data_IF_660859588269
#
_entry.id   IF_660859588269
#
_cell.length_a   1.000
_cell.length_b   1.000
_cell.length_c   1.000
_cell.angle_alpha   90.00
_cell.angle_beta   90.00
_cell.angle_gamma   90.00
#
_symmetry.space_group_name_H-M   'P 1'
#
loop_
_entity.id
_entity.type
_entity.pdbx_description
1 polymer ?
#
# COMPACT_ATOMS: atom_id res chain seq x y z
N UNK A 1 -18.97 45.76 29.77
CA UNK A 1 -18.14 44.15 28.96
C UNK A 1 -19.79 43.62 29.46
N UNK A 2 -20.70 43.02 28.62
CA UNK A 2 -21.60 42.63 28.28
C UNK A 2 -21.46 41.49 27.66
N UNK A 3 -22.02 40.13 27.82
CA UNK A 3 -21.79 38.63 27.60
C UNK A 3 -22.77 38.40 25.82
N UNK A 4 -21.69 37.96 25.13
CA UNK A 4 -22.21 37.57 23.87
C UNK A 4 -23.38 36.30 24.06
N UNK A 5 -24.64 36.52 23.62
CA UNK A 5 -25.86 36.04 23.34
C UNK A 5 -25.71 34.87 21.74
N UNK A 6 -25.38 33.90 22.19
CA UNK A 6 -25.41 32.71 21.34
C UNK A 6 -26.90 32.47 20.63
N UNK A 7 -26.76 32.51 19.19
CA UNK A 7 -27.68 32.22 18.48
C UNK A 7 -28.43 30.75 18.58
N UNK A 8 -29.94 30.49 19.46
CA UNK A 8 -29.82 29.02 19.61
C UNK A 8 -30.87 28.61 18.22
N UNK A 9 -31.19 29.49 17.21
CA UNK A 9 -31.59 28.99 15.85
C UNK A 9 -31.02 27.87 14.57
N UNK A 10 -30.00 27.79 14.65
CA UNK A 10 -29.40 26.91 13.41
C UNK A 10 -29.41 25.40 14.03
N UNK A 11 -30.42 24.40 13.55
CA UNK A 11 -30.70 23.34 13.57
C UNK A 11 -29.36 22.32 12.55
N UNK A 12 -28.92 21.54 12.57
CA UNK A 12 -28.05 21.20 11.68
C UNK A 12 -29.16 20.11 10.71
N UNK A 13 -28.94 20.76 9.55
CA UNK A 13 -29.62 20.19 8.50
C UNK A 13 -29.44 18.72 8.32
N UNK A 14 -30.33 17.76 8.30
CA UNK A 14 -30.50 16.46 8.41
C UNK A 14 -28.94 16.01 6.69
N UNK A 15 -28.50 14.78 6.77
CA UNK A 15 -27.87 14.37 5.70
C UNK A 15 -28.30 13.95 4.48
N UNK A 16 -29.11 14.29 3.03
CA UNK A 16 -29.85 13.95 2.16
C UNK A 16 -30.10 12.39 1.90
N UNK A 17 -31.47 11.86 2.09
CA UNK A 17 -31.93 10.65 2.33
C UNK A 17 -30.74 9.24 1.64
N UNK A 18 -30.76 8.50 2.00
CA UNK A 18 -30.49 7.20 1.78
C UNK A 18 -31.36 6.98 0.11
N UNK A 19 -30.49 6.90 -1.28
CA UNK A 19 -31.32 6.56 -2.46
C UNK A 19 -30.30 6.99 -3.73
N UNK A 20 -29.14 6.57 -3.78
CA UNK A 20 -28.29 6.03 -4.58
C UNK A 20 -27.68 5.23 -4.55
N UNK A 21 -26.99 4.48 -6.01
CA UNK A 21 -26.03 3.28 -5.84
C UNK A 21 -24.71 4.49 -5.72
N UNK A 22 -24.36 4.62 -4.64
CA UNK A 22 -23.03 5.14 -4.29
C UNK A 22 -23.02 5.75 -2.63
N UNK A 23 -23.85 5.12 -1.83
CA UNK A 23 -24.05 5.18 -0.56
C UNK A 23 -22.57 4.98 0.26
N UNK A 24 -22.12 5.93 1.43
CA UNK A 24 -21.07 5.68 2.26
C UNK A 24 -21.08 5.06 3.31
N UNK A 25 -20.60 3.63 2.60
CA UNK A 25 -21.54 2.06 3.30
C UNK A 25 -20.53 1.33 4.42
N UNK A 26 -19.29 2.52 4.72
CA UNK A 26 -18.51 2.39 6.56
C UNK A 26 -19.28 3.81 7.32
N UNK A 27 -20.54 4.23 6.99
CA UNK A 27 -21.41 4.85 8.11
C UNK A 27 -23.05 4.26 8.48
N UNK A 28 -23.22 4.49 9.43
CA UNK A 28 -24.00 4.08 9.81
C UNK A 28 -25.39 4.85 9.60
N UNK A 29 -26.87 4.95 10.03
CA UNK A 29 -27.77 5.92 10.38
C UNK A 29 -27.27 6.91 10.71
N UNK A 30 -26.82 7.59 11.51
CA UNK A 30 -26.30 8.26 12.36
C UNK A 30 -24.98 8.94 12.07
N UNK A 31 -24.30 8.39 11.26
CA UNK A 31 -23.37 9.22 10.66
C UNK A 31 -21.99 8.15 11.22
N UNK A 32 -22.49 7.61 11.92
CA UNK A 32 -20.86 6.70 12.83
C UNK A 32 -20.23 5.87 11.95
N UNK A 33 -18.63 5.46 12.46
CA UNK A 33 -18.07 4.94 11.57
C UNK A 33 -18.20 3.38 11.95
N UNK A 34 -18.58 2.46 11.31
CA UNK A 34 -18.69 1.09 11.28
C UNK A 34 -17.94 0.26 10.41
N UNK A 35 -17.51 -1.18 10.82
CA UNK A 35 -17.10 -2.23 9.90
C UNK A 35 -18.33 -2.81 8.45
N UNK A 36 -18.16 -2.62 7.21
CA UNK A 36 -19.22 -3.14 6.59
C UNK A 36 -19.36 -4.68 6.84
N UNK A 37 -20.50 -5.21 7.50
CA UNK A 37 -20.97 -6.45 7.21
C UNK A 37 -20.86 -7.29 5.72
N UNK A 38 -19.93 -8.06 5.51
CA UNK A 38 -19.89 -8.81 4.24
C UNK A 38 -19.95 -10.32 4.41
N UNK A 39 -20.74 -11.03 5.72
CA UNK A 39 -21.56 -12.08 5.66
C UNK A 39 -22.24 -12.48 4.54
N UNK A 40 -23.15 -11.66 3.83
CA UNK A 40 -23.95 -12.33 2.29
C UNK A 40 -23.30 -12.29 1.28
N UNK A 41 -21.81 -11.66 1.15
CA UNK A 41 -20.60 -12.19 0.05
C UNK A 41 -20.10 -12.67 -0.19
N UNK A 42 -19.75 -13.37 -1.68
CA UNK A 42 -19.72 -14.95 -2.18
C UNK A 42 -18.06 -15.16 -1.53
N UNK A 43 -17.68 -16.32 -0.97
CA UNK A 43 -15.95 -15.99 -1.07
C UNK A 43 -15.51 -16.15 -2.77
N UNK A 44 -14.46 -15.30 -2.78
CA UNK A 44 -13.84 -15.57 -3.80
C UNK A 44 -12.04 -15.18 -3.73
N UNK A 45 -11.67 -15.82 -5.07
CA UNK A 45 -10.02 -15.71 -4.77
C UNK A 45 -9.85 -14.46 -4.82
N UNK A 46 -9.08 -13.84 -4.12
CA UNK A 46 -8.65 -11.96 -4.09
C UNK A 46 -7.17 -11.79 -4.62
N UNK A 47 -6.24 -11.14 -4.79
CA UNK A 47 -5.01 -10.89 -5.45
C UNK A 47 -5.15 -9.42 -5.17
N UNK A 48 -3.70 -8.69 -4.71
CA UNK A 48 -3.52 -7.06 -4.57
C UNK A 48 -2.15 -7.19 -4.47
N UNK A 49 -1.28 -5.99 -5.44
CA UNK A 49 -0.49 -5.65 -5.11
C UNK A 49 0.01 -4.38 -4.91
N UNK A 50 0.22 -4.10 -4.27
CA UNK A 50 0.82 -2.70 -3.63
C UNK A 50 2.55 -2.47 -3.51
N UNK A 51 2.56 -1.28 -3.99
CA UNK A 51 4.09 -0.61 -4.10
C UNK A 51 4.53 0.69 -3.27
N UNK A 52 6.29 0.84 -3.45
CA UNK A 52 6.80 2.29 -2.90
C UNK A 52 8.15 2.08 -3.31
N UNK A 53 8.46 3.47 -3.17
CA UNK A 53 10.04 3.37 -3.21
C UNK A 53 11.45 4.59 -1.93
N UNK A 54 11.98 3.57 -1.73
CA UNK A 54 12.65 4.24 -0.48
C UNK A 54 13.86 4.87 -1.67
N UNK A 55 14.20 6.52 -1.44
CA UNK A 55 14.86 7.13 -1.99
C UNK A 55 16.38 7.12 -1.49
N UNK A 56 17.41 6.71 -1.70
CA UNK A 56 18.62 6.54 -1.34
C UNK A 56 19.64 7.08 -2.17
N UNK A 57 20.58 7.85 -0.98
CA UNK A 57 21.70 8.34 -2.02
C UNK A 57 22.56 6.91 -2.52
N UNK A 58 23.60 7.18 -3.64
CA UNK A 58 24.14 6.17 -4.69
C UNK A 58 25.12 5.23 -3.46
N UNK A 59 25.33 6.45 -2.26
CA UNK A 59 26.57 5.64 -1.49
C UNK A 59 25.94 4.46 -0.71
N UNK A 60 24.41 5.11 -0.42
CA UNK A 60 23.75 3.78 0.69
C UNK A 60 23.30 2.76 0.00
N UNK A 61 23.24 2.84 -1.32
CA UNK A 61 23.10 1.64 -2.16
C UNK A 61 23.67 0.77 -2.65
N UNK A 62 25.28 1.15 -3.09
CA UNK A 62 26.23 0.67 -2.71
C UNK A 62 26.28 -0.06 -1.50
N UNK A 63 26.52 0.47 -0.53
CA UNK A 63 26.78 -0.45 0.69
C UNK A 63 24.87 -1.32 1.20
N UNK A 64 24.13 -1.32 0.60
CA UNK A 64 23.28 -1.97 0.94
C UNK A 64 23.33 -3.70 -0.49
N UNK A 65 23.96 -3.12 -1.67
CA UNK A 65 24.31 -4.12 -2.08
C UNK A 65 25.87 -5.04 -2.32
N UNK A 66 26.43 -4.36 -1.23
CA UNK A 66 27.31 -5.00 -0.90
C UNK A 66 27.41 -5.63 0.66
N UNK A 67 26.29 -5.54 1.25
CA UNK A 67 25.70 -6.36 2.52
C UNK A 67 26.82 -5.43 3.52
N UNK A 68 26.78 -4.40 3.23
CA UNK A 68 27.90 -3.39 4.20
C UNK A 68 27.41 -2.58 5.12
N UNK A 69 26.21 -2.63 5.16
CA UNK A 69 25.47 -2.10 6.65
C UNK A 69 25.62 -2.69 8.35
N UNK A 70 25.91 -2.05 9.09
CA UNK A 70 26.23 -1.78 10.46
C UNK A 70 25.00 -2.88 11.31
N UNK A 71 23.94 -3.21 10.46
CA UNK A 71 22.36 -3.41 11.13
C UNK A 71 22.27 -4.78 10.55
N UNK A 72 23.46 -4.81 9.45
CA UNK A 72 23.38 -6.35 8.41
C UNK A 72 22.30 -6.49 7.42
N UNK A 73 21.62 -7.88 7.07
CA UNK A 73 21.09 -7.42 5.80
C UNK A 73 19.33 -6.84 6.21
N UNK A 74 19.64 -5.61 5.60
CA UNK A 74 18.36 -5.08 5.49
C UNK A 74 17.39 -4.99 4.64
N UNK A 75 17.52 -5.93 3.18
CA UNK A 75 16.46 -6.49 2.29
C UNK A 75 15.82 -7.35 3.25
N UNK A 76 16.47 -8.68 3.59
CA UNK A 76 15.89 -9.82 4.04
C UNK A 76 15.47 -9.21 5.40
N UNK A 77 15.38 -7.88 6.40
CA UNK A 77 14.64 -7.55 7.04
C UNK A 77 13.46 -7.42 7.24
N UNK A 78 13.69 -6.05 5.91
CA UNK A 78 12.71 -5.24 5.47
C UNK A 78 11.59 -6.55 4.59
N UNK A 79 11.61 -7.22 4.14
CA UNK A 79 11.33 -8.69 3.16
C UNK A 79 10.69 -9.53 4.72
N UNK A 80 10.39 -9.97 5.69
CA UNK A 80 10.22 -9.91 7.05
C UNK A 80 9.21 -8.70 7.63
N UNK A 81 9.06 -7.89 7.36
CA UNK A 81 8.74 -6.69 8.23
C UNK A 81 7.75 -6.59 7.47
N UNK A 82 7.38 -6.61 6.11
CA UNK A 82 6.54 -6.35 5.12
C UNK A 82 5.30 -7.69 5.43
N UNK A 83 6.07 -8.89 5.15
CA UNK A 83 5.07 -10.30 5.56
C UNK A 83 4.49 -10.38 6.75
N UNK A 84 5.05 -9.70 7.92
CA UNK A 84 4.28 -9.40 9.37
C UNK A 84 3.45 -8.80 9.33
N UNK A 85 3.27 -7.47 8.61
CA UNK A 85 2.82 -5.86 8.46
C UNK A 85 1.30 -6.50 7.48
N UNK A 86 1.55 -7.12 6.46
CA UNK A 86 0.23 -7.69 5.44
C UNK A 86 0.07 -8.58 7.16
N UNK A 87 -0.04 -9.82 7.84
CA UNK A 87 -0.45 -10.48 8.88
C UNK A 87 -1.52 -9.41 9.91
N UNK A 88 -0.83 -8.38 10.23
CA UNK A 88 -1.20 -7.56 11.19
C UNK A 88 -1.74 -6.69 10.73
N UNK A 89 -2.85 -6.16 9.22
CA UNK A 89 -3.65 -5.27 8.66
C UNK A 89 -4.56 -5.01 9.72
N UNK A 90 -5.34 -5.94 9.97
CA UNK A 90 -6.25 -5.39 10.90
C UNK A 90 -6.23 -5.19 12.59
N UNK A 91 -4.87 -5.13 13.02
CA UNK A 91 -4.77 -4.74 14.20
C UNK A 91 -4.00 -3.29 14.03
N UNK A 92 -3.77 -2.34 12.58
CA UNK A 92 -3.00 -1.69 12.60
C UNK A 92 -4.21 -0.53 11.57
N UNK A 93 -5.78 -1.28 11.09
CA UNK A 93 -6.58 -0.56 10.29
C UNK A 93 -8.03 -0.78 10.80
N UNK A 94 -8.26 0.57 12.14
CA UNK A 94 -9.88 -0.17 12.49
C UNK A 94 -10.62 -0.83 11.77
N UNK A 95 -10.91 -0.28 10.72
CA UNK A 95 -12.16 -1.17 10.09
C UNK A 95 -11.72 -2.03 8.43
N UNK A 96 -10.56 -2.58 8.86
CA UNK A 96 -10.27 -3.39 7.98
C UNK A 96 -11.15 -5.02 8.74
N UNK A 97 -11.48 -5.72 8.16
CA UNK A 97 -11.74 -7.28 8.30
C UNK A 97 -10.15 -8.00 9.02
N UNK A 98 -10.17 -9.11 9.56
CA UNK A 98 -9.22 -10.06 10.06
C UNK A 98 -9.15 -10.55 8.70
N UNK A 99 -8.11 -11.10 7.76
CA UNK A 99 -8.46 -11.99 6.79
C UNK A 99 -7.88 -13.45 6.76
N UNK A 100 -7.71 -14.59 6.24
CA UNK A 100 -7.27 -15.41 5.94
C UNK A 100 -5.97 -15.74 4.87
N UNK A 101 -4.83 -14.48 5.47
CA UNK A 101 -4.31 -14.71 4.20
C UNK A 101 -3.35 -15.89 3.84
N UNK A 102 -3.71 -16.50 2.33
CA UNK A 102 -3.23 -17.59 1.67
C UNK A 102 -1.37 -17.20 1.38
N UNK A 103 -0.84 -16.63 0.78
CA UNK A 103 -0.14 -16.02 0.54
C UNK A 103 0.39 -14.74 0.53
N UNK A 104 1.75 -14.18 0.93
CA UNK A 104 2.57 -12.74 0.83
C UNK A 104 3.81 -13.05 0.01
N UNK A 105 4.25 -12.41 -0.89
CA UNK A 105 5.45 -12.10 -1.11
C UNK A 105 5.20 -10.34 -1.01
N UNK A 106 6.90 -10.26 -0.74
CA UNK A 106 7.32 -8.92 -0.41
C UNK A 106 8.72 -8.97 -1.50
N UNK A 107 8.94 -8.18 -2.68
CA UNK A 107 9.98 -7.94 -3.58
C UNK A 107 10.40 -6.69 -3.20
N UNK A 108 12.18 -6.66 -2.99
CA UNK A 108 12.60 -5.48 -3.19
C UNK A 108 14.16 -5.94 -3.90
N UNK A 109 13.82 -4.52 -4.83
CA UNK A 109 15.00 -4.60 -5.76
C UNK A 109 15.81 -3.04 -5.98
N UNK A 110 16.87 -3.09 -5.90
CA UNK A 110 17.88 -1.91 -6.12
C UNK A 110 17.70 -1.25 -6.97
N UNK A 111 17.17 0.40 -7.58
CA UNK A 111 17.39 1.03 -8.64
C UNK A 111 18.33 1.94 -8.50
N UNK A 112 18.43 2.90 -9.75
CA UNK A 112 19.64 3.68 -9.43
C UNK A 112 19.95 4.95 -8.25
N UNK A 113 18.54 5.23 -8.10
CA UNK A 113 18.10 5.84 -6.79
C UNK A 113 17.63 5.69 -5.99
N UNK A 114 17.23 4.36 -5.27
CA UNK A 114 16.31 3.52 -4.41
C UNK A 114 16.39 2.85 -4.48
N UNK A 115 15.17 2.10 -3.67
CA UNK A 115 14.79 0.74 -3.88
C UNK A 115 13.38 0.70 -3.58
N UNK A 116 12.64 0.07 -4.73
CA UNK A 116 11.69 -0.03 -5.14
C UNK A 116 11.18 -1.61 -4.56
N UNK A 117 9.89 -1.56 -3.84
CA UNK A 117 9.24 -2.71 -2.78
C UNK A 117 8.00 -2.60 -3.54
N UNK A 118 7.46 -4.46 -3.81
CA UNK A 118 6.37 -4.71 -4.28
C UNK A 118 5.92 -5.85 -3.46
N UNK A 119 4.48 -5.00 -3.39
CA UNK A 119 4.18 -6.50 -2.20
C UNK A 119 2.96 -7.03 -2.86
N UNK A 120 2.94 -8.50 -2.96
CA UNK A 120 1.58 -8.98 -3.05
C UNK A 120 1.03 -10.41 -2.23
N UNK A 121 -0.41 -9.94 -2.10
CA UNK A 121 -0.86 -10.29 -1.14
C UNK A 121 -2.01 -10.89 -1.71
N UNK A 122 -2.16 -12.65 -1.18
CA UNK A 122 -3.54 -13.16 -1.51
C UNK A 122 -4.00 -13.96 -0.46
N UNK A 123 -5.54 -14.13 -0.90
CA UNK A 123 -6.48 -14.69 0.25
C UNK A 123 -7.88 -15.04 -0.73
N UNK A 124 -8.45 -16.21 -0.63
CA UNK A 124 -9.61 -16.58 -0.60
C UNK A 124 -10.66 -16.21 0.32
N UNK A 125 -11.37 -15.10 0.17
CA UNK A 125 -12.21 -14.38 1.52
C UNK A 125 -13.81 -13.52 0.90
N UNK A 126 -14.42 -12.93 1.74
CA UNK A 126 -14.87 -12.29 1.10
C UNK A 126 -14.71 -10.63 0.85
N UNK A 127 -13.83 -10.39 1.04
CA UNK A 127 -13.42 -8.73 1.05
C UNK A 127 -12.11 -8.71 0.28
N UNK A 128 -11.61 -7.87 0.06
CA UNK A 128 -10.54 -7.55 -1.00
C UNK A 128 -9.17 -7.45 -0.07
N UNK A 129 -7.71 -7.46 -0.10
CA UNK A 129 -6.46 -7.84 0.64
C UNK A 129 -5.92 -6.51 0.36
N UNK A 130 -6.45 -5.53 -0.72
CA UNK A 130 -5.57 -3.92 -0.69
C UNK A 130 -5.16 -3.59 0.18
N UNK A 131 -5.61 -3.49 1.74
CA UNK A 131 -4.89 -2.60 2.96
C UNK A 131 -3.92 -4.11 3.41
N UNK A 132 -3.94 -4.82 2.74
CA UNK A 132 -3.28 -5.93 3.68
C UNK A 132 -1.88 -5.63 2.74
N UNK A 133 -2.14 -5.71 1.41
CA UNK A 133 -0.47 -5.20 0.37
C UNK A 133 -0.30 -4.14 0.82
N UNK A 134 -0.91 -3.15 0.55
CA UNK A 134 -0.61 -1.59 1.05
C UNK A 134 0.15 -1.63 2.65
N UNK A 135 -0.43 -2.26 3.72
CA UNK A 135 0.27 -2.19 4.56
C UNK A 135 2.16 -3.41 4.78
N UNK A 136 1.94 -4.05 3.75
CA UNK A 136 2.65 -5.18 3.34
C UNK A 136 4.09 -4.15 3.08
N UNK A 137 3.97 -2.93 2.19
CA UNK A 137 4.95 -2.25 1.15
C UNK A 137 5.23 -0.93 2.18
N UNK A 138 4.26 -1.01 2.68
CA UNK A 138 4.28 0.17 4.23
C UNK A 138 5.80 0.18 5.16
N UNK A 139 5.38 -1.22 5.79
CA UNK A 139 6.13 -2.22 6.67
C UNK A 139 7.59 -2.23 6.01
N UNK A 140 7.50 -2.66 5.14
CA UNK A 140 8.93 -3.13 4.77
C UNK A 140 9.53 -1.87 4.05
N UNK A 141 8.96 -0.87 3.91
CA UNK A 141 9.58 0.37 3.38
C UNK A 141 10.41 0.78 4.60
N UNK A 142 9.48 1.13 5.82
CA UNK A 142 9.25 1.13 7.10
C UNK A 142 10.60 0.78 7.98
N UNK A 143 10.86 -0.74 7.65
CA UNK A 143 11.84 -1.71 8.44
C UNK A 143 13.12 -1.17 7.52
N UNK A 144 13.15 -0.70 6.08
CA UNK A 144 14.43 -0.91 5.38
C UNK A 144 14.91 0.75 5.71
N UNK A 145 14.06 1.94 6.28
CA UNK A 145 14.29 3.13 7.14
C UNK A 145 14.83 2.91 7.89
N UNK A 146 14.43 2.34 8.93
CA UNK A 146 15.20 1.85 9.93
C UNK A 146 17.04 0.78 9.96
N UNK A 147 16.54 0.44 9.18
CA UNK A 147 18.30 -0.08 8.84
C UNK A 147 19.43 0.88 8.24
N UNK A 148 19.12 1.73 7.60
CA UNK A 148 19.66 2.65 6.66
C UNK A 148 19.87 3.77 7.56
N UNK A 149 18.85 4.31 8.40
CA UNK A 149 18.85 5.28 9.25
C UNK A 149 20.22 6.33 9.63
N UNK A 150 21.20 5.14 10.15
CA UNK A 150 22.04 5.26 10.77
C UNK A 150 23.52 5.62 9.79
N UNK A 151 23.70 5.71 8.29
CA UNK A 151 24.20 5.76 7.55
C UNK A 151 23.25 6.81 6.56
N UNK A 152 22.15 7.30 6.38
CA UNK A 152 21.56 8.06 6.09
C UNK A 152 19.99 8.49 6.47
N UNK A 153 20.00 9.88 7.27
CA UNK A 153 18.64 10.34 7.84
C UNK A 153 17.70 10.43 7.23
N UNK A 154 17.80 11.34 6.00
CA UNK A 154 17.08 11.86 4.47
C UNK A 154 16.54 11.00 4.09
N UNK A 155 16.68 9.60 4.38
CA UNK A 155 16.24 8.86 3.20
C UNK A 155 14.36 8.67 3.06
N UNK A 156 13.79 8.96 1.96
CA UNK A 156 12.26 8.90 1.95
C UNK A 156 11.77 7.65 1.34
N UNK A 157 10.63 7.32 1.79
CA UNK A 157 9.56 6.57 1.25
C UNK A 157 8.50 7.38 0.75
N UNK A 158 8.42 6.75 -0.40
CA UNK A 158 7.36 7.65 -1.55
C UNK A 158 6.59 7.22 -2.77
N UNK A 159 5.97 7.59 -3.22
CA UNK A 159 4.43 6.72 -4.36
C UNK A 159 4.61 5.38 -3.71
N UNK A 160 3.90 5.85 -2.49
CA UNK A 160 3.14 4.07 -1.74
C UNK A 160 1.78 4.39 -1.82
N UNK A 161 1.56 3.01 -3.05
CA UNK A 161 0.08 2.96 -3.77
C UNK A 161 -0.40 1.31 -4.19
N UNK A 162 -1.49 1.39 -4.52
CA UNK A 162 -1.92 0.11 -5.43
C UNK A 162 -1.78 0.59 -6.72
N UNK A 163 -0.64 -1.05 -6.83
CA UNK A 163 -0.51 -1.57 -8.80
C UNK A 163 -1.27 -1.76 -9.22
N UNK A 164 -1.83 -2.68 -8.57
CA UNK A 164 -3.13 -3.85 -9.00
C UNK A 164 -4.21 -4.22 -8.25
N UNK A 165 -4.97 -5.02 -8.40
CA UNK A 165 -5.74 -5.91 -7.45
C UNK A 165 -6.96 -6.69 -8.75
N UNK A 166 -7.16 -7.94 -8.20
CA UNK A 166 -7.78 -8.95 -9.19
C UNK A 166 -8.97 -9.49 -7.92
N UNK A 167 -10.35 -9.76 -8.49
CA UNK A 167 -11.55 -10.55 -7.69
C UNK A 167 -12.24 -9.76 -7.18
N UNK A 168 -13.54 -10.15 -6.64
CA UNK A 168 -14.15 -9.77 -6.06
C UNK A 168 -15.42 -8.48 -6.97
N UNK A 169 -16.34 -7.99 -6.51
CA UNK A 169 -17.53 -7.19 -7.18
C UNK A 169 -16.93 -6.09 -8.17
N UNK A 170 -16.10 -5.69 -7.97
CA UNK A 170 -15.64 -4.63 -8.65
C UNK A 170 -14.66 -5.08 -9.63
N UNK A 171 -14.48 -6.22 -10.08
CA UNK A 171 -13.09 -6.64 -10.89
C UNK A 171 -11.66 -6.71 -10.56
N UNK A 172 -10.70 -6.50 -12.13
CA UNK A 172 -9.69 -5.65 -11.93
C UNK A 172 -9.26 -4.67 -12.06
N UNK A 173 -8.38 -4.41 -11.23
CA UNK A 173 -7.82 -3.16 -11.68
C UNK A 173 -5.90 -2.79 -11.70
N UNK A 174 -5.79 -2.13 -12.56
CA UNK A 174 -4.31 -2.02 -12.60
C UNK A 174 -4.27 -0.07 -12.57
N UNK A 175 -3.16 -0.29 -12.19
CA UNK A 175 -2.94 1.36 -11.74
C UNK A 175 -1.91 2.03 -12.99
N UNK A 176 -2.45 3.15 -13.81
CA UNK A 176 -1.72 3.68 -14.78
C UNK A 176 -0.26 4.07 -14.10
N UNK A 177 1.11 3.98 -15.23
CA UNK A 177 2.21 4.21 -14.59
C UNK A 177 2.39 5.30 -14.97
N UNK A 178 3.21 5.72 -13.38
CA UNK A 178 3.65 7.07 -12.70
C UNK A 178 3.57 8.22 -13.81
N UNK A 179 3.19 8.97 -13.89
CA UNK A 179 3.61 10.32 -14.34
C UNK A 179 4.67 11.33 -14.18
N UNK A 180 4.59 10.91 -12.88
CA UNK A 180 5.65 11.77 -11.99
C UNK A 180 6.84 11.07 -11.71
N UNK A 181 7.86 10.70 -12.87
CA UNK A 181 8.97 11.21 -13.00
C UNK A 181 9.55 12.21 -12.05
N UNK A 182 10.15 12.31 -11.35
CA UNK A 182 11.31 13.59 -10.85
C UNK A 182 11.41 14.69 -11.85
N UNK A 183 10.91 15.69 -11.21
CA UNK A 183 10.95 16.83 -12.55
C UNK A 183 12.10 16.86 -13.13
N UNK A 184 12.01 16.55 -14.71
CA UNK A 184 13.33 17.06 -15.90
C UNK A 184 13.54 18.54 -15.20
N UNK A 185 14.88 19.00 -14.71
CA UNK A 185 15.26 20.25 -14.96
C UNK A 185 15.95 20.36 -16.49
N UNK A 186 15.43 20.19 -17.19
CA UNK A 186 15.78 20.49 -18.82
C UNK A 186 17.15 20.17 -19.03
N UNK A 187 16.97 18.77 -19.70
CA UNK A 187 18.10 18.63 -20.54
C UNK A 187 17.45 17.78 -21.80
N UNK A 188 18.15 17.55 -22.87
CA UNK A 188 17.78 16.87 -23.78
C UNK A 188 16.96 15.63 -24.09
N UNK A 189 16.50 15.08 -24.49
CA UNK A 189 15.06 13.91 -25.05
C UNK A 189 16.33 12.59 -24.65
N UNK A 190 15.82 12.06 -23.51
CA UNK A 190 16.41 9.84 -23.86
C UNK A 190 15.56 9.35 -22.91
N UNK A 191 14.87 8.12 -23.76
CA UNK A 191 14.38 6.91 -23.77
C UNK A 191 13.86 6.90 -22.76
N UNK A 192 12.26 6.40 -22.49
CA UNK A 192 11.66 6.44 -21.48
C UNK A 192 12.19 4.61 -20.71
N UNK A 193 12.11 4.58 -19.59
CA UNK A 193 13.16 3.72 -18.91
C UNK A 193 12.09 2.35 -19.02
N UNK A 194 11.87 1.15 -19.55
CA UNK A 194 11.20 0.07 -20.02
C UNK A 194 10.64 -0.47 -18.42
N UNK A 195 11.72 -0.09 -17.21
CA UNK A 195 11.65 -0.88 -16.21
C UNK A 195 10.52 -0.54 -14.97
N UNK A 196 9.84 0.55 -15.51
CA UNK A 196 8.39 1.20 -14.84
C UNK A 196 6.78 0.51 -15.33
N UNK A 197 7.34 -0.66 -16.03
CA UNK A 197 5.63 -1.41 -16.13
C UNK A 197 5.37 -1.66 -15.32
N UNK A 198 3.52 -1.65 -15.47
CA UNK A 198 2.48 -2.32 -14.01
C UNK A 198 2.68 -3.72 -14.44
N UNK A 199 2.56 -4.02 -13.10
CA UNK A 199 2.90 -5.94 -12.56
C UNK A 199 1.93 -6.46 -14.00
N UNK A 200 2.55 -7.36 -14.12
CA UNK A 200 1.89 -8.14 -15.13
C UNK A 200 1.06 -9.97 -13.68
N UNK A 201 -0.26 -8.97 -14.17
CA UNK A 201 -0.89 -10.16 -13.38
C UNK A 201 -1.03 -11.84 -13.67
N UNK A 202 -0.79 -12.23 -14.62
CA UNK A 202 -0.55 -13.02 -15.55
C UNK A 202 0.30 -13.90 -14.68
N UNK A 203 1.95 -12.90 -14.90
CA UNK A 203 3.28 -13.45 -14.30
C UNK A 203 2.98 -13.97 -12.49
N UNK A 204 2.14 -12.89 -12.22
CA UNK A 204 2.16 -13.43 -10.67
C UNK A 204 1.55 -14.27 -10.21
N UNK A 205 0.79 -15.07 -11.16
CA UNK A 205 0.27 -16.27 -10.93
C UNK A 205 0.64 -17.44 -11.79
N UNK A 206 1.52 -17.46 -12.51
CA UNK A 206 2.32 -18.54 -12.99
C UNK A 206 3.71 -19.08 -12.00
N UNK A 207 3.87 -18.25 -10.72
CA UNK A 207 4.63 -18.77 -9.50
C UNK A 207 4.12 -19.47 -9.18
N UNK A 208 4.00 -20.67 -9.08
CA UNK A 208 3.91 -22.26 -8.46
C UNK A 208 4.33 -21.75 -6.98
N UNK A 209 4.48 -22.12 -6.06
CA UNK A 209 5.10 -22.45 -5.00
C UNK A 209 6.36 -23.36 -5.11
N UNK A 210 7.22 -23.17 -4.38
CA UNK A 210 8.29 -24.27 -4.24
C UNK A 210 7.59 -25.60 -3.30
N UNK A 211 7.58 -26.73 -4.06
CA UNK A 211 7.17 -27.67 -3.23
C UNK A 211 7.98 -28.20 -2.05
#
# INVERSE_FOLDING_TARGET
>A
MGPLRGDPGRRPTAPPAAGSEGGLTHLDEHGAARMVDVSAKPTTDRLAVAGCRVLLAPATLELLAAGGLPKGDALAVARIAGIMGAKRTSDLVPLCHPLPITGVEVDLRLERDAVAITATVRTTARTGVEMEALTAAATAALALYDMVKGVQRDARIDGLRLLAKRGGRSGEYVAAPDQDGPGEAGGPEGSGNPERAAPDLAAVDRAEPPE
#
